data_IF_846499852772
#
_entry.id   IF_846499852772
#
_cell.length_a   1.000
_cell.length_b   1.000
_cell.length_c   1.000
_cell.angle_alpha   90.00
_cell.angle_beta   90.00
_cell.angle_gamma   90.00
#
_symmetry.space_group_name_H-M   'P 1'
#
loop_
_entity.id
_entity.type
_entity.pdbx_description
1 polymer ?
#
# COMPACT_ATOMS: atom_id res chain seq x y z
N UNK A 1 17.26 -5.64 -35.71
CA UNK A 1 16.17 -4.77 -35.21
C UNK A 1 17.08 -3.72 -35.89
N UNK A 2 16.26 -3.06 -36.86
CA UNK A 2 17.26 -1.97 -37.43
C UNK A 2 17.23 -0.78 -36.96
N UNK A 3 18.53 0.82 -37.06
CA UNK A 3 18.53 1.57 -36.23
C UNK A 3 16.92 2.68 -36.16
N UNK A 4 16.53 2.35 -37.31
CA UNK A 4 14.99 3.38 -37.48
C UNK A 4 14.36 2.78 -36.06
N UNK A 5 13.75 1.05 -36.03
CA UNK A 5 13.24 0.63 -35.34
C UNK A 5 13.49 0.89 -33.84
N UNK A 6 14.65 0.71 -33.25
CA UNK A 6 15.42 1.52 -32.43
C UNK A 6 14.54 2.67 -31.91
N UNK A 7 14.47 3.71 -33.06
CA UNK A 7 14.84 5.20 -32.68
C UNK A 7 13.21 5.04 -32.40
N UNK A 8 12.36 4.43 -33.28
CA UNK A 8 10.84 4.70 -33.06
C UNK A 8 10.33 4.30 -31.95
N UNK A 9 10.66 3.14 -31.20
CA UNK A 9 10.95 2.32 -29.88
C UNK A 9 11.09 3.42 -29.13
N UNK A 10 12.39 3.93 -28.94
CA UNK A 10 12.50 5.05 -27.71
C UNK A 10 12.09 5.77 -27.67
N UNK A 11 11.60 6.95 -29.14
CA UNK A 11 10.89 8.21 -29.02
C UNK A 11 8.97 7.70 -28.60
N UNK A 12 8.73 6.53 -28.83
CA UNK A 12 7.75 5.96 -28.37
C UNK A 12 7.23 5.66 -27.16
N UNK A 13 8.49 5.55 -26.42
CA UNK A 13 8.57 5.19 -24.88
C UNK A 13 8.54 6.65 -24.23
N UNK A 14 9.71 7.43 -25.03
CA UNK A 14 9.66 8.93 -24.58
C UNK A 14 8.31 9.81 -24.48
N UNK A 15 7.53 10.06 -25.43
CA UNK A 15 6.64 10.73 -25.73
C UNK A 15 5.43 9.66 -24.92
N UNK A 16 5.18 8.83 -24.37
CA UNK A 16 4.82 8.19 -23.34
C UNK A 16 4.75 8.39 -22.27
N UNK A 17 6.12 9.26 -21.61
CA UNK A 17 6.47 9.50 -20.06
C UNK A 17 6.31 10.64 -20.76
N UNK A 18 6.34 11.74 -21.86
CA UNK A 18 5.86 12.99 -21.47
C UNK A 18 4.24 13.04 -21.32
N UNK A 19 3.77 12.51 -22.17
CA UNK A 19 2.37 12.08 -22.21
C UNK A 19 1.70 11.78 -20.95
N UNK A 20 2.26 10.48 -19.93
CA UNK A 20 2.00 10.10 -18.10
C UNK A 20 2.05 11.63 -17.49
N UNK A 21 3.56 11.97 -17.70
CA UNK A 21 3.57 13.55 -16.76
C UNK A 21 2.81 14.67 -16.94
N UNK A 22 2.43 14.93 -18.73
CA UNK A 22 1.04 15.93 -18.71
C UNK A 22 0.22 15.69 -18.22
N UNK A 23 -0.14 14.10 -18.83
CA UNK A 23 -1.83 14.28 -17.68
C UNK A 23 -1.70 13.86 -16.25
N UNK A 24 -0.49 13.84 -15.39
CA UNK A 24 -0.39 14.03 -13.81
C UNK A 24 -0.50 15.54 -13.47
N UNK A 25 0.16 15.96 -14.23
CA UNK A 25 0.20 17.71 -14.41
C UNK A 25 -1.52 18.21 -14.57
N UNK A 26 -2.20 17.81 -15.50
CA UNK A 26 -3.45 18.23 -15.87
C UNK A 26 -4.31 17.83 -15.20
N UNK A 27 -4.38 16.86 -14.41
CA UNK A 27 -5.06 16.08 -13.58
C UNK A 27 -4.83 16.90 -12.23
N UNK A 28 -3.66 17.27 -11.91
CA UNK A 28 -3.40 18.28 -11.02
C UNK A 28 -3.60 19.75 -10.84
N UNK A 29 -3.95 20.18 -12.14
CA UNK A 29 -4.34 21.73 -12.84
C UNK A 29 -6.39 21.76 -12.33
N UNK A 30 -6.86 20.48 -12.77
CA UNK A 30 -8.49 20.15 -12.60
C UNK A 30 -8.51 20.03 -11.05
N UNK A 31 -7.69 20.07 -10.42
CA UNK A 31 -8.13 19.95 -8.56
C UNK A 31 -7.81 21.00 -8.08
N UNK A 32 -8.00 22.25 -8.34
CA UNK A 32 -7.69 23.50 -8.16
C UNK A 32 -8.84 23.85 -6.96
N UNK A 33 -9.50 24.50 -6.04
CA UNK A 33 -9.59 24.60 -5.07
C UNK A 33 -10.78 25.60 -5.39
N UNK A 34 -12.39 26.00 -5.81
CA UNK A 34 -13.28 26.70 -5.88
C UNK A 34 -13.37 27.68 -4.54
N UNK A 35 -12.61 29.03 -4.78
CA UNK A 35 -13.22 30.18 -3.95
C UNK A 35 -14.45 30.41 -3.94
N UNK A 36 -15.00 30.46 -2.61
CA UNK A 36 -16.75 31.20 -2.23
C UNK A 36 -16.97 30.88 -1.26
N UNK A 37 -16.86 31.66 -0.04
CA UNK A 37 -18.06 31.18 0.74
C UNK A 37 -18.89 32.00 0.96
N UNK A 38 -20.66 31.39 0.50
CA UNK A 38 -21.79 31.99 1.06
C UNK A 38 -22.82 31.15 0.79
N UNK A 39 -24.03 30.86 1.96
CA UNK A 39 -24.77 29.96 1.98
C UNK A 39 -26.30 29.97 1.39
N UNK A 40 -25.79 29.54 0.28
CA UNK A 40 -26.97 29.05 -0.90
C UNK A 40 -27.48 27.94 -1.22
N UNK A 41 -28.62 27.55 -1.22
CA UNK A 41 -29.61 26.24 -1.35
C UNK A 41 -30.26 25.93 -2.57
N UNK A 42 -29.74 25.35 -3.46
CA UNK A 42 -30.57 25.02 -4.50
C UNK A 42 -31.40 24.06 -4.77
N UNK A 43 -32.29 24.06 -4.86
CA UNK A 43 -33.15 22.83 -4.79
C UNK A 43 -33.47 22.16 -6.78
N UNK A 44 -32.48 22.63 -7.62
CA UNK A 44 -32.38 22.39 -8.94
C UNK A 44 -32.29 20.78 -9.33
N UNK A 45 -33.72 20.79 -10.21
CA UNK A 45 -33.97 18.71 -10.18
C UNK A 45 -32.74 19.12 -11.74
N UNK A 46 -31.93 17.98 -12.27
CA UNK A 46 -31.18 17.91 -13.59
C UNK A 46 -31.22 16.63 -14.25
N UNK A 47 -31.45 17.03 -15.43
CA UNK A 47 -32.43 15.69 -16.25
C UNK A 47 -31.15 15.76 -17.41
N UNK A 48 -30.85 14.05 -17.49
CA UNK A 48 -30.04 13.78 -19.13
C UNK A 48 -29.89 14.49 -19.99
N UNK A 49 -29.12 14.63 -21.01
CA UNK A 49 -28.96 15.73 -21.86
C UNK A 49 -29.67 14.25 -22.98
N UNK A 50 -30.86 15.26 -23.64
CA UNK A 50 -31.41 14.93 -24.51
C UNK A 50 -30.72 14.26 -26.03
N UNK A 51 -29.31 14.29 -26.22
CA UNK A 51 -28.52 14.16 -27.12
C UNK A 51 -27.66 13.48 -26.84
N UNK A 52 -27.47 11.57 -26.79
CA UNK A 52 -26.62 10.68 -26.94
C UNK A 52 -25.28 11.00 -26.93
N UNK A 53 -25.09 12.02 -27.90
CA UNK A 53 -23.40 12.41 -28.44
C UNK A 53 -22.90 12.93 -26.53
N UNK A 54 -23.89 13.75 -26.44
CA UNK A 54 -23.49 15.01 -24.90
C UNK A 54 -23.40 13.39 -23.65
N UNK A 55 -23.82 12.99 -23.32
CA UNK A 55 -23.74 12.03 -22.75
C UNK A 55 -22.57 10.94 -23.22
N UNK A 56 -22.50 10.56 -24.01
CA UNK A 56 -20.85 9.62 -24.37
C UNK A 56 -19.50 10.38 -24.80
N UNK A 57 -19.89 11.83 -24.72
CA UNK A 57 -18.84 12.48 -24.96
C UNK A 57 -17.84 12.38 -23.94
N UNK A 58 -18.21 12.79 -22.45
CA UNK A 58 -17.18 12.73 -21.63
C UNK A 58 -16.96 11.24 -21.07
N UNK A 59 -17.70 9.98 -21.29
CA UNK A 59 -17.35 8.82 -21.04
C UNK A 59 -16.24 8.24 -21.75
N UNK A 60 -16.21 8.98 -23.36
CA UNK A 60 -15.20 8.72 -24.27
C UNK A 60 -13.83 9.34 -23.92
N UNK A 61 -13.77 10.72 -23.64
CA UNK A 61 -12.53 11.95 -23.08
C UNK A 61 -11.91 10.86 -22.09
N UNK A 62 -12.47 10.40 -21.23
CA UNK A 62 -11.97 9.87 -20.22
C UNK A 62 -11.39 8.86 -20.34
N UNK A 63 -12.23 7.85 -21.11
CA UNK A 63 -11.94 6.13 -21.50
C UNK A 63 -10.60 6.13 -22.93
N UNK A 64 -10.49 7.25 -23.24
CA UNK A 64 -9.15 7.73 -24.56
C UNK A 64 -8.12 8.43 -24.15
N UNK A 65 -8.09 9.38 -23.11
CA UNK A 65 -7.38 9.71 -22.50
C UNK A 65 -6.77 9.58 -21.37
N UNK A 66 -7.54 8.92 -20.37
CA UNK A 66 -7.27 8.83 -18.48
C UNK A 66 -6.78 7.31 -18.01
N UNK A 67 -7.32 6.04 -19.05
CA UNK A 67 -6.53 4.77 -18.52
C UNK A 67 -5.20 4.75 -19.15
N UNK A 68 -4.24 4.40 -18.20
CA UNK A 68 -3.00 3.65 -18.45
C UNK A 68 -3.49 2.91 -19.70
N UNK A 69 -4.57 1.78 -19.37
CA UNK A 69 -4.68 0.45 -20.37
C UNK A 69 -4.69 0.89 -21.51
N UNK A 70 -5.46 1.91 -21.91
CA UNK A 70 -5.44 2.80 -23.45
C UNK A 70 -4.35 3.31 -23.79
N UNK A 71 -3.50 3.71 -23.30
CA UNK A 71 -2.35 3.83 -23.29
C UNK A 71 -1.28 2.73 -23.89
N UNK A 72 -1.11 1.82 -22.58
CA UNK A 72 -0.19 0.83 -23.10
C UNK A 72 -0.80 0.04 -24.32
N UNK A 73 -1.79 0.11 -24.92
CA UNK A 73 -2.55 -0.20 -25.83
C UNK A 73 -2.31 0.13 -26.98
N UNK A 74 -2.05 1.48 -27.02
CA UNK A 74 -1.53 2.43 -27.93
C UNK A 74 0.36 2.17 -28.45
N UNK A 75 0.93 1.79 -27.04
CA UNK A 75 2.00 1.62 -27.45
C UNK A 75 2.18 -0.15 -27.89
N UNK A 76 1.75 -0.56 -27.26
CA UNK A 76 1.78 -2.04 -27.90
C UNK A 76 1.38 -2.12 -29.43
N UNK A 77 0.20 -1.52 -29.92
CA UNK A 77 0.33 -1.40 -31.21
C UNK A 77 1.40 -0.41 -32.17
N UNK A 78 2.23 0.35 -31.44
CA UNK A 78 3.39 1.15 -31.89
C UNK A 78 4.12 0.26 -31.96
N UNK A 79 4.65 -0.33 -30.72
CA UNK A 79 5.68 -1.86 -31.08
C UNK A 79 5.57 -2.51 -32.13
N UNK A 80 4.41 -3.09 -31.95
CA UNK A 80 4.12 -4.27 -33.43
C UNK A 80 4.59 -3.96 -33.94
N UNK A 81 3.76 -2.44 -34.47
CA UNK A 81 4.19 -1.62 -35.55
C UNK A 81 5.32 -1.54 -36.20
N UNK A 82 6.01 -1.18 -35.38
CA UNK A 82 8.16 -1.44 -35.48
C UNK A 82 8.50 -2.60 -35.72
N UNK A 83 7.95 -3.44 -34.74
CA UNK A 83 8.39 -5.41 -35.02
C UNK A 83 7.87 -6.06 -36.45
N UNK A 84 6.81 -5.76 -36.59
CA UNK A 84 6.19 -6.87 -37.77
C UNK A 84 5.62 -6.28 -39.10
N UNK A 85 5.82 -5.05 -38.96
CA UNK A 85 4.78 -4.13 -40.10
C UNK A 85 3.36 -4.42 -39.65
N UNK A 86 2.16 -3.92 -40.65
CA UNK A 86 0.76 -3.90 -40.55
C UNK A 86 0.12 -5.06 -40.46
N UNK A 87 0.62 -6.29 -40.99
CA UNK A 87 0.35 -7.73 -40.09
C UNK A 87 -0.14 -8.00 -38.99
N UNK A 88 1.01 -7.45 -38.21
CA UNK A 88 1.38 -7.37 -36.77
C UNK A 88 0.55 -6.40 -35.88
N UNK A 89 0.07 -5.63 -36.59
CA UNK A 89 -0.62 -4.61 -35.86
C UNK A 89 -2.02 -4.52 -36.09
N UNK A 90 -2.61 -5.28 -36.75
CA UNK A 90 -3.93 -6.23 -36.98
C UNK A 90 -4.87 -6.21 -35.81
N UNK A 91 -3.65 -7.40 -35.22
CA UNK A 91 -4.88 -7.93 -33.91
C UNK A 91 -4.98 -7.05 -32.54
N UNK A 92 -3.68 -6.52 -32.34
CA UNK A 92 -4.02 -5.21 -31.22
C UNK A 92 -4.88 -4.10 -31.84
N UNK A 93 -4.94 -3.72 -32.90
CA UNK A 93 -5.98 -2.87 -33.17
C UNK A 93 -7.53 -3.18 -32.90
N UNK A 94 -7.88 -4.51 -34.08
CA UNK A 94 -9.25 -5.09 -33.49
C UNK A 94 -9.32 -5.18 -32.13
N UNK A 95 -8.56 -5.50 -31.13
CA UNK A 95 -9.09 -5.80 -30.18
C UNK A 95 -9.13 -4.37 -29.02
N UNK A 96 -8.77 -3.15 -29.72
CA UNK A 96 -8.15 -2.17 -29.35
C UNK A 96 -9.81 -1.64 -29.84
N UNK A 97 -10.40 -2.00 -31.12
CA UNK A 97 -12.02 -1.47 -31.28
C UNK A 97 -12.82 -2.49 -30.77
N UNK A 98 -12.29 -3.35 -30.55
CA UNK A 98 -13.49 -4.52 -29.80
C UNK A 98 -14.01 -4.16 -28.74
N UNK A 99 -12.86 -3.59 -27.58
CA UNK A 99 -12.82 -2.83 -26.49
C UNK A 99 -13.57 -1.47 -26.63
N UNK A 100 -13.31 -0.76 -26.96
CA UNK A 100 -14.03 0.60 -27.17
C UNK A 100 -16.00 0.70 -27.51
N UNK A 101 -15.93 -0.86 -28.85
CA UNK A 101 -16.95 -0.91 -29.13
C UNK A 101 -17.90 -1.63 -28.15
N UNK A 102 -17.55 -2.37 -27.37
CA UNK A 102 -18.17 -2.85 -26.09
C UNK A 102 -18.15 -1.71 -25.13
N UNK A 103 -17.10 -0.94 -24.67
CA UNK A 103 -17.41 -0.06 -23.60
C UNK A 103 -19.02 1.30 -24.04
N UNK A 104 -18.55 1.47 -25.45
CA UNK A 104 -19.54 2.43 -26.50
C UNK A 104 -21.00 1.70 -25.89
N UNK A 105 -20.89 -0.01 -26.50
CA UNK A 105 -22.67 -0.27 -26.21
C UNK A 105 -23.10 -0.57 -24.81
N UNK A 106 -22.13 -0.19 -23.91
CA UNK A 106 -22.63 -0.44 -22.11
C UNK A 106 -22.98 0.72 -21.80
N UNK A 107 -22.02 2.02 -22.21
CA UNK A 107 -22.60 3.44 -21.94
C UNK A 107 -23.89 3.80 -23.05
N UNK A 108 -23.94 3.45 -24.34
CA UNK A 108 -25.50 3.16 -24.92
C UNK A 108 -26.62 2.62 -24.06
N UNK A 109 -26.11 1.51 -23.71
CA UNK A 109 -27.68 0.74 -22.74
C UNK A 109 -27.44 1.58 -21.76
N UNK A 110 -27.18 2.30 -20.55
CA UNK A 110 -27.35 2.83 -19.81
C UNK A 110 -27.56 4.07 -19.83
N UNK A 111 -27.55 4.88 -21.01
CA UNK A 111 -27.93 5.74 -21.24
C UNK A 111 -29.53 5.89 -21.92
N UNK A 112 -29.31 4.90 -22.72
CA UNK A 112 -30.78 4.22 -22.66
C UNK A 112 -31.81 4.19 -21.72
N UNK A 113 -31.04 3.74 -20.89
CA UNK A 113 -32.07 3.02 -19.53
C UNK A 113 -32.40 4.69 -19.10
N UNK A 114 -31.41 5.08 -18.65
CA UNK A 114 -31.57 6.38 -17.68
C UNK A 114 -32.49 7.73 -18.04
N UNK A 115 -32.27 8.11 -19.77
CA UNK A 115 -33.33 8.62 -20.21
C UNK A 115 -34.05 7.98 -20.50
N UNK A 116 -34.65 7.12 -20.82
CA UNK A 116 -36.00 6.73 -20.83
C UNK A 116 -36.62 6.28 -19.14
N UNK A 117 -36.46 5.95 -18.38
CA UNK A 117 -36.85 6.04 -17.00
C UNK A 117 -37.19 6.94 -16.55
N UNK A 118 -36.72 8.16 -16.91
CA UNK A 118 -37.13 9.53 -16.59
C UNK A 118 -35.70 9.70 -14.97
N UNK A 119 -35.03 8.94 -15.18
CA UNK A 119 -33.95 9.19 -13.74
C UNK A 119 -33.47 10.57 -13.46
N UNK A 120 -33.49 11.38 -12.60
CA UNK A 120 -33.07 12.66 -12.31
C UNK A 120 -32.01 12.49 -11.14
N UNK A 121 -31.35 13.24 -11.11
CA UNK A 121 -30.37 13.74 -10.02
C UNK A 121 -30.96 14.58 -9.68
N UNK A 122 -30.69 14.64 -7.93
CA UNK A 122 -30.89 15.85 -7.15
C UNK A 122 -29.77 16.09 -6.23
N UNK A 123 -29.47 17.47 -5.97
CA UNK A 123 -28.84 17.90 -5.06
C UNK A 123 -29.50 17.70 -3.63
N UNK A 124 -29.08 17.50 -2.82
CA UNK A 124 -30.40 17.97 -1.61
C UNK A 124 -28.74 18.14 -0.86
N UNK A 125 -29.69 18.10 0.52
CA UNK A 125 -28.83 19.14 1.40
C UNK A 125 -27.95 18.09 2.10
N UNK A 126 -28.53 17.12 2.26
CA UNK A 126 -27.66 15.55 2.89
C UNK A 126 -27.04 14.63 2.28
N UNK A 127 -26.85 15.22 0.53
CA UNK A 127 -26.36 14.28 0.29
C UNK A 127 -26.99 14.34 -1.13
N UNK A 128 -26.21 13.26 -2.40
CA UNK A 128 -26.64 13.34 -3.72
C UNK A 128 -27.74 12.30 -3.97
N UNK A 129 -28.75 12.11 -4.69
CA UNK A 129 -29.80 11.66 -4.74
C UNK A 129 -30.01 11.13 -6.36
N UNK A 130 -29.97 9.75 -6.74
CA UNK A 130 -31.07 9.71 -7.99
C UNK A 130 -32.39 8.95 -7.73
N UNK A 131 -33.02 9.72 -8.29
CA UNK A 131 -34.68 9.23 -8.19
C UNK A 131 -35.12 9.12 -9.28
N UNK A 132 -36.48 8.17 -9.63
CA UNK A 132 -37.49 8.36 -11.00
C UNK A 132 -38.96 8.43 -10.11
N UNK A 133 -39.46 9.67 -11.37
CA UNK A 133 -41.18 9.85 -11.14
C UNK A 133 -41.41 8.25 -11.27
N UNK A 134 -42.54 8.29 -9.71
CA UNK A 134 -43.17 6.99 -10.04
C UNK A 134 -43.93 6.85 -10.94
N UNK A 135 -44.55 7.89 -12.08
CA UNK A 135 -45.10 8.13 -13.31
C UNK A 135 -44.52 7.59 -14.38
N UNK A 136 -43.62 7.16 -14.26
CA UNK A 136 -42.54 6.76 -15.63
C UNK A 136 -41.78 5.63 -15.15
N UNK A 137 -42.39 5.23 -13.79
CA UNK A 137 -42.09 3.45 -13.93
C UNK A 137 -43.16 2.32 -14.38
N UNK A 138 -42.71 1.82 -15.85
CA UNK A 138 -43.66 1.03 -16.36
C UNK A 138 -44.17 0.01 -15.94
N UNK A 139 -42.96 -1.00 -14.81
CA UNK A 139 -42.67 -2.11 -14.74
C UNK A 139 -43.27 -2.28 -13.26
N UNK A 140 -44.08 -3.02 -12.53
CA UNK A 140 -44.69 -3.38 -11.27
C UNK A 140 -43.78 -4.34 -10.46
N UNK A 141 -42.63 -4.66 -10.53
CA UNK A 141 -41.43 -5.40 -10.02
C UNK A 141 -40.27 -4.82 -10.04
N UNK A 142 -40.18 -3.77 -10.46
CA UNK A 142 -38.87 -2.34 -10.02
C UNK A 142 -39.41 -1.51 -8.92
N UNK A 143 -40.86 -1.83 -8.46
CA UNK A 143 -40.54 -0.80 -7.83
C UNK A 143 -41.11 -1.06 -5.93
N UNK A 144 -40.63 -2.05 -5.87
CA UNK A 144 -40.54 -2.86 -4.56
C UNK A 144 -39.11 -2.63 -3.88
N UNK A 145 -38.06 -2.73 -4.89
CA UNK A 145 -36.89 -2.38 -4.72
C UNK A 145 -36.52 -0.99 -3.72
N UNK A 146 -37.51 0.00 -4.98
CA UNK A 146 -37.25 1.48 -4.52
C UNK A 146 -38.00 2.13 -3.28
N UNK A 147 -39.06 1.23 -2.70
CA UNK A 147 -39.84 1.84 -1.64
C UNK A 147 -39.41 2.14 -0.70
N UNK A 148 -37.84 3.01 -0.19
CA UNK A 148 -37.38 2.29 1.51
C UNK A 148 -36.60 4.00 1.72
N UNK A 149 -37.33 4.82 0.88
CA UNK A 149 -37.05 6.30 1.38
C UNK A 149 -37.73 7.19 -0.02
N UNK A 150 -39.32 7.62 0.60
CA UNK A 150 -40.07 8.82 -0.01
C UNK A 150 -39.72 9.87 -0.17
N UNK A 151 -39.28 10.96 -1.27
CA UNK A 151 -40.10 11.97 -1.43
C UNK A 151 -41.30 11.87 -1.99
N UNK A 152 -42.24 13.10 -1.30
CA UNK A 152 -43.84 12.34 -1.88
C UNK A 152 -43.93 12.26 -3.58
N UNK A 153 -43.46 12.75 -4.39
CA UNK A 153 -43.51 12.20 -5.60
C UNK A 153 -42.45 11.74 -6.39
N UNK A 154 -41.33 11.13 -5.50
CA UNK A 154 -40.07 10.51 -6.31
C UNK A 154 -39.86 8.72 -5.25
N UNK A 155 -39.52 8.25 -6.56
CA UNK A 155 -38.94 6.63 -5.89
C UNK A 155 -37.06 6.97 -5.83
N UNK A 156 -36.39 7.25 -4.77
CA UNK A 156 -35.26 6.98 -4.99
C UNK A 156 -34.42 5.94 -5.06
N UNK A 157 -33.57 6.10 -6.05
CA UNK A 157 -33.18 4.42 -6.39
C UNK A 157 -31.39 4.55 -5.73
N UNK A 158 -30.85 5.89 -5.46
CA UNK A 158 -29.69 5.90 -5.05
C UNK A 158 -29.30 7.18 -4.25
N UNK A 159 -28.92 7.01 -3.30
CA UNK A 159 -28.16 7.81 -1.84
C UNK A 159 -27.14 8.08 -1.87
N UNK A 160 -26.03 9.10 -2.20
CA UNK A 160 -25.10 9.03 -1.55
C UNK A 160 -24.68 10.84 -0.41
N UNK A 161 -24.60 10.31 0.94
CA UNK A 161 -24.77 11.30 1.66
C UNK A 161 -23.52 11.97 1.80
N UNK A 162 -23.60 13.62 1.81
CA UNK A 162 -22.33 14.42 1.92
C UNK A 162 -21.05 13.38 2.46
N UNK A 163 -21.22 13.14 3.26
CA UNK A 163 -20.28 12.54 4.33
C UNK A 163 -19.03 11.29 3.56
N UNK A 164 -20.07 10.74 2.63
CA UNK A 164 -19.58 8.98 2.15
C UNK A 164 -18.85 9.87 0.73
N UNK A 165 -19.04 11.39 0.41
CA UNK A 165 -18.02 11.47 -1.05
C UNK A 165 -16.46 11.04 -1.00
N UNK A 166 -15.78 10.75 -1.88
CA UNK A 166 -14.70 10.46 -1.90
C UNK A 166 -14.24 11.53 -2.51
N UNK A 167 -14.90 11.70 -3.94
CA UNK A 167 -14.35 13.05 -4.76
C UNK A 167 -15.45 13.61 -5.27
N UNK A 168 -15.17 14.64 -6.15
CA UNK A 168 -15.93 15.68 -6.95
C UNK A 168 -15.13 15.99 -7.98
N UNK A 169 -15.82 16.27 -9.18
CA UNK A 169 -14.92 15.58 -10.87
C UNK A 169 -15.73 16.57 -11.37
N UNK A 170 -14.71 18.25 -11.44
CA UNK A 170 -15.92 19.80 -12.57
C UNK A 170 -14.82 19.54 -14.08
N UNK A 171 -16.18 19.39 -15.02
CA UNK A 171 -15.72 19.55 -15.78
C UNK A 171 -16.23 20.78 -17.28
N UNK A 172 -15.75 20.96 -18.06
CA UNK A 172 -16.46 22.41 -18.56
C UNK A 172 -17.75 21.66 -19.00
N UNK A 173 -18.56 20.70 -18.92
CA UNK A 173 -19.62 19.94 -19.36
C UNK A 173 -20.70 19.21 -18.78
N UNK A 174 -20.08 18.81 -17.81
CA UNK A 174 -20.12 17.78 -16.26
C UNK A 174 -19.42 18.01 -14.89
N UNK A 175 -20.73 18.01 -13.99
CA UNK A 175 -20.20 17.45 -12.70
C UNK A 175 -20.28 15.98 -12.71
N UNK A 176 -19.42 15.32 -11.51
CA UNK A 176 -19.29 13.99 -11.14
C UNK A 176 -19.20 14.17 -9.73
N UNK A 177 -19.97 13.34 -9.11
CA UNK A 177 -19.71 12.99 -7.41
C UNK A 177 -19.94 11.82 -7.03
N UNK A 178 -18.55 11.01 -6.93
CA UNK A 178 -18.00 9.63 -6.08
C UNK A 178 -18.11 9.64 -5.09
N UNK A 179 -18.52 8.62 -4.68
CA UNK A 179 -18.29 7.54 -3.51
C UNK A 179 -17.20 6.10 -3.08
N UNK A 180 -17.01 5.78 -2.92
CA UNK A 180 -16.65 4.44 -2.71
C UNK A 180 -17.41 2.85 -3.37
N UNK A 181 -18.76 3.18 -3.59
CA UNK A 181 -20.03 2.45 -3.63
C UNK A 181 -20.44 2.98 -5.32
N UNK A 182 -20.81 4.24 -5.49
CA UNK A 182 -21.27 5.30 -6.26
C UNK A 182 -20.93 5.83 -7.00
N UNK A 183 -21.21 6.37 -8.05
CA UNK A 183 -21.32 7.68 -9.28
C UNK A 183 -22.31 8.17 -9.70
N UNK A 184 -22.57 9.23 -8.91
CA UNK A 184 -23.59 10.13 -9.57
C UNK A 184 -23.38 11.29 -10.66
N UNK A 185 -23.81 12.10 -12.08
CA UNK A 185 -23.49 12.87 -12.86
C UNK A 185 -24.53 13.68 -13.04
N UNK A 186 -24.07 14.76 -13.35
CA UNK A 186 -24.51 16.02 -13.28
C UNK A 186 -24.37 16.79 -15.13
N UNK A 187 -25.48 16.82 -15.59
CA UNK A 187 -25.12 17.33 -16.64
C UNK A 187 -25.95 18.81 -17.16
N UNK A 188 -25.64 19.63 -17.31
CA UNK A 188 -25.99 21.22 -17.18
C UNK A 188 -26.24 21.71 -18.43
N UNK A 189 -27.07 22.03 -18.77
CA UNK A 189 -27.79 22.77 -20.13
C UNK A 189 -26.85 23.83 -20.09
N UNK A 190 -26.37 24.76 -19.51
CA UNK A 190 -25.62 25.65 -19.66
C UNK A 190 -24.46 26.23 -18.49
N UNK A 191 -23.93 26.97 -19.11
CA UNK A 191 -23.02 28.18 -18.44
C UNK A 191 -23.59 28.06 -16.30
N UNK A 192 -25.12 28.86 -16.27
CA UNK A 192 -25.95 29.04 -15.05
C UNK A 192 -25.98 28.02 -14.49
N UNK A 193 -26.26 26.62 -15.38
CA UNK A 193 -26.29 25.27 -14.59
C UNK A 193 -25.08 24.80 -13.97
N UNK A 194 -24.03 25.08 -14.52
CA UNK A 194 -22.74 24.61 -14.40
C UNK A 194 -22.67 25.53 -13.00
N UNK A 195 -22.64 26.75 -12.97
CA UNK A 195 -22.63 27.60 -11.88
C UNK A 195 -23.24 26.98 -10.64
N UNK A 196 -24.44 26.83 -11.01
CA UNK A 196 -25.72 26.32 -9.93
C UNK A 196 -25.24 24.83 -9.21
N UNK A 197 -24.24 24.02 -9.73
CA UNK A 197 -24.11 22.65 -9.54
C UNK A 197 -22.81 23.39 -8.84
N UNK A 198 -22.12 24.07 -9.15
CA UNK A 198 -20.93 24.26 -8.61
C UNK A 198 -21.01 25.19 -7.33
N UNK A 199 -21.83 25.87 -7.23
CA UNK A 199 -22.01 26.62 -6.16
C UNK A 199 -23.26 25.73 -4.64
N UNK A 200 -23.61 24.86 -5.33
CA UNK A 200 -24.69 23.97 -4.80
C UNK A 200 -23.50 22.77 -3.90
N UNK A 201 -22.85 22.39 -4.44
CA UNK A 201 -21.82 21.51 -4.77
C UNK A 201 -20.83 21.73 -3.66
N UNK A 202 -20.16 23.32 -3.86
CA UNK A 202 -18.71 23.67 -3.05
C UNK A 202 -19.41 24.26 -1.96
N UNK A 203 -20.62 24.58 -1.14
CA UNK A 203 -20.49 24.44 0.18
C UNK A 203 -20.58 23.37 0.66
N UNK A 204 -21.29 21.87 0.42
CA UNK A 204 -21.17 20.70 0.74
C UNK A 204 -19.87 20.14 0.93
N UNK A 205 -19.19 20.91 0.24
CA UNK A 205 -17.40 20.87 0.72
C UNK A 205 -16.76 21.68 1.66
N UNK A 206 -17.77 22.31 2.34
CA UNK A 206 -17.66 23.27 3.23
C UNK A 206 -16.98 22.19 5.16
N UNK A 207 -15.60 21.59 4.73
CA UNK A 207 -14.67 21.69 5.82
C UNK A 207 -14.97 20.76 6.98
N UNK A 208 -14.85 19.43 6.78
CA UNK A 208 -13.73 19.13 7.72
C UNK A 208 -12.49 20.21 6.71
N UNK A 209 -12.36 21.34 7.52
CA UNK A 209 -10.97 21.82 7.31
C UNK A 209 -9.89 21.41 7.84
N UNK A 210 -9.70 19.50 7.64
CA UNK A 210 -8.01 19.33 7.97
C UNK A 210 -7.66 20.56 6.94
N UNK A 211 -7.13 21.58 7.74
CA UNK A 211 -5.21 22.39 7.24
C UNK A 211 -4.90 20.92 7.27
N UNK A 212 -4.88 20.36 6.31
CA UNK A 212 -4.06 19.30 6.61
C UNK A 212 -2.34 19.64 6.37
N UNK A 213 -1.57 20.11 8.26
CA UNK A 213 -0.64 20.28 8.32
C UNK A 213 0.49 19.19 7.86
N UNK A 214 1.04 19.87 6.87
CA UNK A 214 2.14 19.22 6.68
C UNK A 214 2.91 19.53 6.90
N UNK A 215 3.68 18.71 7.93
CA UNK A 215 4.80 18.83 8.88
C UNK A 215 6.47 19.07 7.78
N UNK A 216 6.43 20.57 8.20
CA UNK A 216 8.04 20.82 7.14
C UNK A 216 9.50 19.99 8.20
N UNK A 217 10.34 19.49 7.44
CA UNK A 217 11.11 18.31 7.67
C UNK A 217 11.86 18.43 9.14
N UNK A 218 11.76 19.60 9.94
CA UNK A 218 12.41 20.08 10.92
C UNK A 218 10.93 19.40 12.14
N UNK A 219 10.00 19.75 11.84
CA UNK A 219 8.61 19.57 12.67
C UNK A 219 8.41 17.84 12.58
N UNK A 220 8.82 17.13 11.37
CA UNK A 220 8.49 15.86 11.18
C UNK A 220 9.48 15.35 11.64
N UNK A 221 10.87 15.93 11.66
CA UNK A 221 11.71 14.67 12.63
C UNK A 221 11.45 15.29 14.28
N UNK A 222 10.88 16.46 14.39
CA UNK A 222 10.75 16.48 16.05
C UNK A 222 9.82 15.20 16.52
N UNK A 223 8.42 15.38 15.38
CA UNK A 223 7.36 14.70 16.09
C UNK A 223 7.70 12.51 15.55
N UNK A 224 8.65 12.69 14.54
CA UNK A 224 8.68 10.97 14.41
C UNK A 224 9.57 10.52 15.79
N UNK A 225 10.74 11.64 16.05
CA UNK A 225 11.77 11.49 17.58
C UNK A 225 10.94 11.56 18.21
N UNK A 226 9.68 11.94 18.85
CA UNK A 226 8.95 11.80 20.22
C UNK A 226 8.06 10.50 19.95
N UNK A 227 7.64 10.37 18.96
CA UNK A 227 6.67 9.28 18.86
C UNK A 227 7.87 7.40 18.67
N UNK A 228 9.01 7.53 17.98
CA UNK A 228 10.05 6.85 18.04
C UNK A 228 10.00 6.16 19.44
N UNK A 229 10.32 4.85 18.81
CA UNK A 229 10.31 4.14 19.97
C UNK A 229 11.80 3.02 20.20
N UNK A 230 11.75 2.46 21.55
CA UNK A 230 13.41 2.04 21.07
C UNK A 230 13.72 0.90 20.09
N UNK A 231 14.22 1.25 19.27
CA UNK A 231 14.87 0.25 18.15
C UNK A 231 16.48 -0.44 18.68
N UNK A 232 16.67 -1.83 18.67
CA UNK A 232 17.98 -2.46 18.20
C UNK A 232 18.51 -2.82 17.00
N UNK A 233 19.33 -1.94 16.91
CA UNK A 233 19.95 -2.37 15.53
C UNK A 233 21.34 -3.09 15.36
N UNK A 234 21.10 -3.98 14.26
CA UNK A 234 21.80 -5.30 14.14
C UNK A 234 23.20 -5.13 13.27
N UNK A 235 24.27 -4.81 13.89
CA UNK A 235 25.52 -4.40 13.43
C UNK A 235 26.40 -5.78 14.03
N UNK A 236 27.62 -6.27 12.70
CA UNK A 236 28.61 -7.21 13.08
C UNK A 236 29.46 -6.83 14.38
N UNK A 237 30.09 -7.92 15.28
CA UNK A 237 31.23 -7.38 16.18
C UNK A 237 32.67 -6.81 14.98
N UNK A 238 33.34 -6.23 15.72
CA UNK A 238 34.73 -6.04 15.35
C UNK A 238 35.12 -6.78 15.13
N UNK A 239 35.76 -7.70 14.18
CA UNK A 239 36.73 -9.63 13.95
C UNK A 239 37.68 -9.23 14.98
N UNK A 240 38.55 -8.10 15.74
CA UNK A 240 39.51 -8.21 16.38
C UNK A 240 38.95 -7.81 18.15
N UNK A 241 37.37 -7.32 17.97
CA UNK A 241 36.72 -7.41 19.34
C UNK A 241 37.45 -8.18 20.49
N UNK A 242 38.09 -7.76 21.89
CA UNK A 242 38.18 -8.94 22.64
C UNK A 242 37.53 -8.87 23.86
N UNK A 243 36.13 -8.08 24.11
CA UNK A 243 35.27 -8.30 24.67
C UNK A 243 34.42 -9.06 24.39
N UNK A 244 34.50 -9.16 23.14
CA UNK A 244 32.96 -10.04 22.05
C UNK A 244 32.82 -11.63 23.42
N UNK A 245 31.47 -11.82 23.86
CA UNK A 245 31.44 -13.13 24.35
C UNK A 245 31.79 -14.36 23.60
N UNK A 246 31.96 -15.54 24.49
CA UNK A 246 32.04 -17.11 23.57
C UNK A 246 30.81 -17.30 22.61
N UNK A 247 29.53 -17.05 23.47
CA UNK A 247 27.57 -17.10 23.06
C UNK A 247 27.70 -16.19 22.86
N UNK A 248 26.93 -15.43 22.14
CA UNK A 248 26.13 -14.15 21.30
C UNK A 248 25.57 -13.93 20.66
N UNK A 249 24.55 -12.81 20.65
CA UNK A 249 23.88 -12.93 19.40
C UNK A 249 24.39 -12.99 18.11
N UNK A 250 24.02 -13.95 16.59
CA UNK A 250 24.70 -13.94 15.38
C UNK A 250 23.54 -14.41 14.33
N UNK A 251 23.87 -14.00 13.61
CA UNK A 251 23.29 -14.57 12.16
C UNK A 251 24.15 -15.24 11.16
N UNK A 252 23.43 -16.65 10.72
CA UNK A 252 23.73 -17.88 10.38
C UNK A 252 24.81 -18.30 11.12
N UNK A 253 25.34 -19.70 10.68
CA UNK A 253 26.47 -20.62 11.12
C UNK A 253 25.11 -21.30 11.77
N UNK A 254 25.94 -21.75 13.16
CA UNK A 254 25.63 -22.89 13.79
C UNK A 254 25.03 -22.41 14.98
N UNK A 255 23.75 -22.54 15.27
CA UNK A 255 23.16 -21.96 16.46
C UNK A 255 23.75 -22.37 18.09
N UNK A 256 23.45 -21.82 18.79
CA UNK A 256 23.93 -22.11 20.48
C UNK A 256 22.48 -22.59 20.64
N UNK A 257 22.20 -23.82 20.40
CA UNK A 257 20.75 -24.10 20.96
C UNK A 257 20.95 -25.33 22.00
N UNK A 258 19.88 -25.34 23.25
CA UNK A 258 20.09 -26.36 23.99
C UNK A 258 19.89 -27.76 23.57
N UNK A 259 20.58 -28.83 24.03
CA UNK A 259 20.30 -30.32 24.03
C UNK A 259 18.73 -30.18 23.67
N UNK A 260 18.30 -31.12 23.27
CA UNK A 260 16.25 -31.39 23.30
C UNK A 260 15.49 -30.20 22.98
N UNK A 261 16.00 -29.21 22.40
CA UNK A 261 15.12 -28.51 21.64
C UNK A 261 15.34 -29.01 19.70
N UNK A 262 13.83 -29.58 19.22
CA UNK A 262 13.93 -29.71 17.85
C UNK A 262 14.56 -28.66 16.99
N UNK A 263 15.08 -29.78 16.05
CA UNK A 263 15.48 -28.62 14.81
C UNK A 263 13.81 -28.53 14.19
N UNK A 264 13.82 -26.88 13.80
CA UNK A 264 12.02 -26.87 12.76
C UNK A 264 12.11 -27.56 11.70
N UNK A 265 11.36 -28.25 11.23
CA UNK A 265 11.10 -28.68 10.62
C UNK A 265 9.73 -28.53 9.23
N UNK A 266 9.76 -27.79 7.89
CA UNK A 266 8.69 -27.45 6.96
C UNK A 266 8.22 -28.50 6.14
N UNK A 267 7.47 -29.31 5.77
CA UNK A 267 7.02 -30.48 5.11
C UNK A 267 8.30 -31.58 5.12
N UNK A 268 8.46 -32.40 6.02
CA UNK A 268 9.88 -32.92 6.48
C UNK A 268 11.23 -32.51 6.59
N UNK A 269 11.29 -31.23 6.00
CA UNK A 269 12.45 -30.82 5.73
C UNK A 269 13.34 -30.00 6.25
N UNK A 270 14.15 -29.86 6.92
CA UNK A 270 14.99 -28.96 7.80
C UNK A 270 15.08 -27.55 7.68
N UNK A 271 14.18 -26.65 8.42
CA UNK A 271 14.71 -25.07 7.64
C UNK A 271 16.26 -24.46 7.78
N UNK A 272 16.13 -23.39 7.50
CA UNK A 272 17.10 -22.81 7.40
C UNK A 272 17.38 -21.86 9.20
N UNK A 273 18.65 -22.01 9.60
CA UNK A 273 18.65 -20.93 10.46
C UNK A 273 19.14 -19.72 10.29
N UNK A 274 18.59 -18.64 10.93
CA UNK A 274 18.50 -17.48 10.05
C UNK A 274 19.18 -15.99 10.74
N UNK A 275 19.07 -16.55 12.40
CA UNK A 275 19.66 -16.16 13.63
C UNK A 275 19.13 -16.40 14.79
N UNK A 276 20.19 -15.95 15.74
CA UNK A 276 19.61 -15.99 17.28
C UNK A 276 19.79 -14.87 17.86
N UNK A 277 19.10 -14.41 18.64
CA UNK A 277 19.01 -13.46 20.04
C UNK A 277 19.14 -13.60 21.21
N UNK A 278 20.17 -13.53 21.98
CA UNK A 278 20.14 -13.26 23.14
C UNK A 278 19.93 -11.69 24.15
N UNK A 279 18.22 -11.99 24.50
CA UNK A 279 17.59 -11.12 25.49
C UNK A 279 18.48 -10.28 26.22
N UNK A 280 19.31 -10.94 27.03
CA UNK A 280 19.54 -10.14 28.30
C UNK A 280 20.88 -8.92 27.19
N UNK A 281 21.24 -8.96 25.64
CA UNK A 281 22.08 -8.25 25.15
C UNK A 281 21.26 -6.89 25.38
N UNK A 282 20.50 -6.78 24.28
CA UNK A 282 19.42 -5.82 24.56
C UNK A 282 19.20 -5.06 25.58
N UNK A 283 19.12 -5.57 26.94
CA UNK A 283 18.80 -4.95 28.22
C UNK A 283 19.80 -4.42 28.85
N UNK A 284 21.24 -4.94 28.79
CA UNK A 284 22.28 -4.60 29.64
C UNK A 284 23.04 -3.15 29.83
N UNK A 285 22.25 -2.20 29.02
CA UNK A 285 22.95 -1.10 29.36
C UNK A 285 21.64 0.02 29.51
N UNK A 286 20.03 -0.59 30.31
CA UNK A 286 19.09 0.40 30.83
C UNK A 286 19.46 0.48 31.93
N UNK A 287 19.75 1.74 32.09
CA UNK A 287 20.59 2.58 33.44
C UNK A 287 18.75 3.02 33.98
N UNK A 288 17.80 2.76 33.24
CA UNK A 288 16.52 4.10 32.98
C UNK A 288 15.44 2.60 33.50
N UNK A 289 14.91 2.48 34.61
CA UNK A 289 13.69 1.34 35.32
C UNK A 289 12.82 1.38 34.06
N UNK A 290 12.41 2.45 33.58
CA UNK A 290 11.41 2.56 33.13
C UNK A 290 11.26 1.78 31.24
N UNK A 291 12.13 1.38 30.45
CA UNK A 291 12.25 1.02 29.71
C UNK A 291 13.04 -0.91 29.21
N UNK A 292 12.07 -1.88 30.22
CA UNK A 292 11.79 -2.93 29.97
C UNK A 292 12.46 -3.16 28.17
N UNK A 293 13.21 -3.98 27.75
CA UNK A 293 12.86 -4.60 26.19
C UNK A 293 11.46 -4.94 26.53
N UNK A 294 10.78 -4.82 24.99
CA UNK A 294 9.08 -5.91 25.54
C UNK A 294 9.25 -7.39 25.46
N UNK A 295 10.87 -7.80 24.99
CA UNK A 295 10.75 -9.68 25.72
C UNK A 295 11.57 -9.50 26.54
N UNK A 296 11.35 -8.79 27.03
CA UNK A 296 12.05 -9.22 28.75
C UNK A 296 13.31 -9.01 29.36
N UNK A 297 13.89 -9.43 30.54
CA UNK A 297 15.10 -9.22 30.73
C UNK A 297 16.02 -10.79 30.31
N UNK A 298 15.71 -11.79 29.28
CA UNK A 298 16.25 -13.02 29.26
C UNK A 298 15.60 -13.87 28.82
N UNK A 299 16.62 -15.07 27.67
CA UNK A 299 16.08 -16.00 26.98
C UNK A 299 16.69 -15.59 25.59
N UNK A 300 16.74 -17.01 24.99
CA UNK A 300 17.55 -17.28 23.77
C UNK A 300 16.13 -17.00 22.29
N UNK A 301 16.08 -16.10 21.67
CA UNK A 301 15.49 -16.24 20.33
C UNK A 301 16.22 -16.79 19.39
N UNK A 302 15.19 -17.80 18.13
CA UNK A 302 15.67 -18.29 16.95
C UNK A 302 14.89 -18.21 15.64
N UNK A 303 15.52 -17.98 15.01
CA UNK A 303 14.81 -17.46 14.11
C UNK A 303 15.30 -18.18 12.56
N UNK A 304 14.26 -19.17 12.22
CA UNK A 304 14.10 -20.30 11.18
C UNK A 304 13.38 -19.99 10.01
N UNK A 305 13.43 -20.81 8.70
CA UNK A 305 12.66 -20.30 7.35
C UNK A 305 13.35 -21.53 6.65
N UNK A 306 12.48 -22.20 5.91
CA UNK A 306 12.28 -23.03 4.69
C UNK A 306 12.22 -21.94 3.63
N UNK A 307 13.31 -21.53 3.23
CA UNK A 307 14.14 -20.42 2.27
C UNK A 307 13.42 -21.28 0.41
N UNK A 308 13.15 -22.59 0.14
CA UNK A 308 13.22 -23.31 -0.75
C UNK A 308 11.85 -23.34 -1.25
N UNK A 309 10.66 -22.75 -0.34
CA UNK A 309 9.38 -23.15 -0.93
C UNK A 309 8.85 -21.59 -1.61
N UNK A 310 8.46 -22.06 -2.61
CA UNK A 310 7.84 -21.46 -3.43
C UNK A 310 6.94 -20.41 -3.29
N UNK A 311 6.06 -20.81 -1.83
CA UNK A 311 4.58 -19.96 -1.60
C UNK A 311 5.35 -19.15 -0.15
N UNK A 312 5.31 -17.88 -0.54
CA UNK A 312 6.31 -17.17 0.81
C UNK A 312 5.50 -16.65 1.34
N UNK A 313 3.96 -16.85 1.49
CA UNK A 313 3.05 -16.43 1.79
C UNK A 313 2.81 -17.61 3.17
N UNK A 314 2.99 -19.18 2.86
CA UNK A 314 3.25 -19.75 3.70
C UNK A 314 3.66 -19.76 5.14
N UNK A 315 3.12 -18.98 6.37
CA UNK A 315 3.46 -18.75 7.37
C UNK A 315 4.18 -20.51 8.22
N UNK A 316 3.95 -21.64 7.47
CA UNK A 316 4.10 -22.50 8.40
C UNK A 316 5.75 -22.38 7.86
N UNK A 317 6.14 -22.59 6.61
CA UNK A 317 7.55 -22.18 6.05
C UNK A 317 8.68 -21.26 7.08
N UNK A 318 7.88 -20.47 8.52
CA UNK A 318 9.09 -19.95 9.32
C UNK A 318 8.66 -20.42 10.35
N UNK A 319 9.20 -20.17 11.33
CA UNK A 319 9.63 -20.66 12.97
C UNK A 319 10.67 -19.37 13.48
N UNK A 320 10.10 -19.06 15.11
CA UNK A 320 10.43 -18.71 15.76
C UNK A 320 10.24 -19.31 17.19
N UNK A 321 11.59 -19.78 17.81
CA UNK A 321 11.81 -20.54 19.05
C UNK A 321 12.08 -19.53 20.54
N UNK A 322 11.52 -19.44 21.13
CA UNK A 322 11.74 -18.76 22.45
C UNK A 322 12.28 -19.71 23.48
N UNK A 323 13.69 -19.65 24.04
CA UNK A 323 13.88 -20.75 25.15
C UNK A 323 14.26 -19.75 26.61
N UNK A 324 13.53 -19.87 27.19
CA UNK A 324 13.27 -19.39 28.52
C UNK A 324 15.02 -18.95 29.02
N UNK A 325 15.67 -20.18 29.09
CA UNK A 325 17.15 -20.25 29.69
C UNK A 325 17.83 -19.69 28.82
N UNK A 326 18.95 -18.80 29.02
CA UNK A 326 20.11 -18.34 28.45
C UNK A 326 21.19 -19.46 28.64
N UNK A 327 22.10 -20.16 27.71
CA UNK A 327 23.20 -20.73 28.18
C UNK A 327 24.24 -20.38 27.28
N UNK A 328 25.38 -21.17 27.59
CA UNK A 328 26.50 -21.51 26.90
C UNK A 328 26.29 -22.76 26.83
N UNK A 329 25.28 -22.80 25.66
CA UNK A 329 25.36 -24.31 24.85
C UNK A 329 26.29 -24.04 23.96
N UNK A 330 27.09 -25.14 23.34
CA UNK A 330 27.74 -25.73 22.15
C UNK A 330 27.35 -25.16 20.96
N UNK A 331 27.87 -24.90 19.79
CA UNK A 331 27.32 -24.54 18.79
C UNK A 331 26.54 -26.10 18.17
N UNK A 332 25.45 -26.00 17.75
CA UNK A 332 24.69 -27.62 16.94
C UNK A 332 24.80 -27.28 15.68
N UNK A 333 25.45 -28.66 14.79
CA UNK A 333 25.26 -29.03 13.81
C UNK A 333 24.46 -29.04 13.08
N UNK A 334 24.55 -28.58 11.77
CA UNK A 334 23.40 -28.56 11.25
C UNK A 334 22.87 -30.13 10.52
N UNK A 335 21.86 -29.87 10.61
CA UNK A 335 21.22 -31.42 10.15
C UNK A 335 21.62 -31.88 8.38
N UNK A 336 21.85 -33.09 8.53
CA UNK A 336 22.96 -33.69 7.29
C UNK A 336 21.53 -33.94 5.97
N UNK A 337 20.81 -33.29 6.32
CA UNK A 337 19.31 -33.42 5.20
C UNK A 337 19.57 -31.87 4.80
N UNK A 338 19.93 -30.67 5.71
CA UNK A 338 20.11 -29.48 4.88
C UNK A 338 21.09 -28.96 4.30
N UNK A 339 20.48 -28.65 2.76
CA UNK A 339 21.16 -28.47 1.64
C UNK A 339 22.20 -27.44 1.59
N UNK A 340 23.97 -27.31 1.20
CA UNK A 340 24.57 -26.55 1.85
C UNK A 340 24.51 -24.93 1.35
N UNK A 341 24.02 -24.94 0.32
CA UNK A 341 23.10 -23.63 0.37
C UNK A 341 22.46 -22.83 0.92
N UNK A 342 21.64 -23.81 1.92
CA UNK A 342 20.85 -22.78 2.85
C UNK A 342 21.84 -22.91 4.22
N UNK A 343 23.15 -23.21 4.35
CA UNK A 343 23.77 -23.20 5.22
C UNK A 343 24.52 -21.95 5.20
N UNK A 344 24.32 -20.83 5.82
CA UNK A 344 24.77 -19.41 6.18
C UNK A 344 25.90 -19.51 6.82
N UNK A 345 27.31 -18.69 6.27
CA UNK A 345 27.99 -18.18 7.53
C UNK A 345 27.96 -17.79 8.43
N UNK A 346 27.98 -17.76 9.62
CA UNK A 346 27.86 -17.00 10.77
C UNK A 346 28.62 -16.22 11.17
N UNK A 347 28.04 -15.06 11.99
CA UNK A 347 28.80 -14.06 12.09
C UNK A 347 28.23 -13.38 13.66
N UNK A 348 28.97 -13.06 14.90
CA UNK A 348 28.09 -12.63 15.35
C UNK A 348 27.83 -11.24 15.64
N UNK A 349 26.62 -10.54 16.59
CA UNK A 349 26.45 -9.65 16.33
C UNK A 349 25.99 -8.49 17.66
N UNK A 350 26.01 -7.18 17.80
CA UNK A 350 26.69 -6.27 18.73
C UNK A 350 24.68 -5.44 18.66
N UNK A 351 24.03 -5.27 19.58
CA UNK A 351 23.35 -4.35 19.22
C UNK A 351 23.28 -3.02 19.79
N UNK A 352 23.33 -2.10 18.79
CA UNK A 352 23.41 -0.32 18.88
C UNK A 352 21.87 0.06 19.25
N UNK A 353 21.71 0.55 20.52
CA UNK A 353 20.29 0.88 20.46
C UNK A 353 20.22 2.97 19.84
N UNK A 354 18.94 2.79 19.29
CA UNK A 354 18.18 4.18 18.74
C UNK A 354 17.12 4.35 18.82
N UNK A 355 16.53 5.13 18.11
CA UNK A 355 15.05 5.37 17.42
C UNK A 355 14.64 4.42 16.80
N UNK A 356 13.53 3.42 16.82
CA UNK A 356 12.38 2.99 16.09
C UNK A 356 11.48 3.90 15.66
N UNK A 357 11.85 4.46 14.37
CA UNK A 357 10.62 5.23 13.94
C UNK A 357 9.07 3.81 13.71
N UNK A 358 7.73 4.28 13.65
CA UNK A 358 6.73 3.81 13.18
C UNK A 358 6.58 3.63 11.35
N UNK A 359 5.95 2.62 11.15
CA UNK A 359 5.68 2.35 9.57
C UNK A 359 5.12 3.90 9.01
N UNK A 360 5.63 3.79 7.76
CA UNK A 360 4.87 5.31 7.21
C UNK A 360 3.39 5.29 7.00
N UNK A 361 2.87 4.21 7.22
CA UNK A 361 1.31 4.00 7.14
C UNK A 361 1.07 4.31 8.44
N UNK A 362 1.75 4.33 9.71
CA UNK A 362 1.28 4.72 10.61
C UNK A 362 1.42 6.95 11.18
N UNK A 363 2.13 7.13 10.18
CA UNK A 363 2.37 8.54 9.90
C UNK A 363 0.85 9.13 8.84
N UNK A 364 0.23 8.23 8.32
CA UNK A 364 -0.95 8.44 7.08
C UNK A 364 -1.85 8.88 7.78
N UNK A 365 -2.52 9.89 7.35
CA UNK A 365 -3.84 10.70 7.43
C UNK A 365 -4.87 9.82 8.41
N UNK A 366 -4.08 10.21 9.81
CA UNK A 366 -5.32 10.94 10.43
C UNK A 366 -6.54 12.06 10.47
N UNK A 367 -7.35 11.68 10.46
CA UNK A 367 -8.28 13.18 10.02
C UNK A 367 -8.17 14.20 11.29
N UNK A 368 -7.28 15.23 11.03
CA UNK A 368 -7.14 16.28 11.92
C UNK A 368 -5.73 16.41 12.65
N UNK A 369 -4.68 15.25 12.31
CA UNK A 369 -3.65 15.42 13.05
C UNK A 369 -2.36 16.39 11.98
N UNK A 370 -1.58 16.84 12.03
CA UNK A 370 -0.49 16.96 11.14
C UNK A 370 0.08 15.60 10.72
N UNK A 371 0.08 15.95 9.05
CA UNK A 371 0.14 14.83 8.28
C UNK A 371 2.15 14.82 7.34
N UNK A 372 2.54 13.41 7.61
CA UNK A 372 3.92 13.76 7.49
C UNK A 372 3.88 12.93 5.65
N UNK A 373 4.53 13.93 4.73
CA UNK A 373 4.20 12.98 3.37
C UNK A 373 5.40 11.93 3.27
N UNK A 374 4.82 10.80 2.24
CA UNK A 374 5.98 9.98 2.62
C UNK A 374 7.65 9.84 2.04
N UNK A 375 7.74 11.20 1.58
CA UNK A 375 8.65 11.85 0.63
C UNK A 375 9.73 12.29 2.06
N UNK A 376 8.94 13.03 3.00
CA UNK A 376 9.33 13.67 4.25
C UNK A 376 9.74 12.65 5.10
N UNK A 377 9.10 11.59 5.39
CA UNK A 377 9.19 10.46 6.39
C UNK A 377 10.61 9.69 5.76
N UNK A 378 10.70 9.51 4.16
CA UNK A 378 11.52 8.77 3.67
C UNK A 378 13.25 10.02 4.11
N UNK A 379 12.90 11.08 3.98
CA UNK A 379 13.42 11.96 4.47
C UNK A 379 14.90 12.16 5.57
N UNK A 380 13.85 12.10 6.57
CA UNK A 380 13.70 12.00 7.87
C UNK A 380 14.25 10.60 8.36
N UNK A 381 14.12 9.43 8.31
CA UNK A 381 14.59 8.03 8.64
C UNK A 381 16.43 7.97 7.49
N UNK A 382 15.98 8.40 6.26
CA UNK A 382 17.34 8.33 5.24
C UNK A 382 18.56 9.13 6.10
N UNK A 383 18.17 10.24 6.86
CA UNK A 383 19.44 11.25 7.76
C UNK A 383 19.78 10.60 9.18
N UNK A 384 18.42 9.28 9.57
CA UNK A 384 18.67 9.38 11.11
C UNK A 384 19.46 8.23 10.30
N UNK A 385 19.64 6.84 9.43
CA UNK A 385 19.70 6.11 9.41
C UNK A 385 21.68 5.95 8.37
N UNK A 386 21.89 7.83 7.95
CA UNK A 386 23.09 7.75 7.66
C UNK A 386 24.31 7.88 9.17
N UNK A 387 23.24 7.95 10.43
CA UNK A 387 24.19 8.03 11.54
C UNK A 387 23.97 6.76 11.87
N UNK A 388 22.90 5.57 11.52
CA UNK A 388 22.78 4.53 12.07
C UNK A 388 22.50 3.68 11.17
N UNK A 389 23.69 3.04 10.16
CA UNK A 389 23.24 2.20 9.03
C UNK A 389 22.64 0.67 9.69
N UNK A 390 21.34 0.43 8.84
CA UNK A 390 20.77 -0.82 8.85
C UNK A 390 22.23 -2.15 8.30
N UNK A 391 22.92 -2.27 8.95
CA UNK A 391 23.75 -3.54 8.60
C UNK A 391 23.22 -4.82 7.64
N UNK A 392 22.51 -5.34 9.26
CA UNK A 392 21.91 -6.58 9.00
C UNK A 392 20.24 -6.71 9.08
N UNK A 393 20.16 -5.39 9.92
CA UNK A 393 18.58 -5.48 10.35
C UNK A 393 18.58 -4.58 11.53
N UNK A 394 17.26 -4.65 12.41
CA UNK A 394 17.08 -4.27 13.15
C UNK A 394 15.81 -5.14 14.24
N UNK A 395 15.41 -4.72 15.47
CA UNK A 395 14.64 -5.64 15.95
C UNK A 395 13.77 -4.21 16.93
N UNK A 396 12.11 -4.12 16.82
CA UNK A 396 11.50 -3.01 17.24
C UNK A 396 11.20 -1.78 16.64
N UNK A 397 10.44 -1.55 16.74
CA UNK A 397 9.80 0.01 15.93
C UNK A 397 8.95 -0.42 14.68
N UNK A 398 8.94 0.12 13.92
CA UNK A 398 8.37 0.00 12.44
C UNK A 398 9.44 -0.75 11.59
N UNK A 399 8.46 -1.19 10.58
CA UNK A 399 9.56 -1.86 9.50
C UNK A 399 9.51 -1.07 8.40
N UNK A 400 10.96 -0.82 8.14
CA UNK A 400 11.86 0.13 7.41
C UNK A 400 11.25 -0.39 5.84
N UNK A 401 10.45 -0.22 4.84
CA UNK A 401 9.94 -0.84 3.85
C UNK A 401 10.59 0.29 2.76
N UNK A 402 11.22 -0.66 1.41
CA UNK A 402 11.26 0.23 0.10
C UNK A 402 10.28 0.73 -0.31
N UNK A 403 9.60 -0.25 -0.74
CA UNK A 403 8.53 -0.29 -1.41
C UNK A 403 7.05 0.17 -0.60
N UNK A 404 5.94 0.44 -0.93
CA UNK A 404 4.85 0.21 0.70
C UNK A 404 4.35 -1.19 0.61
N UNK A 405 3.97 -1.13 1.84
CA UNK A 405 3.78 -2.78 2.54
C UNK A 405 2.21 -2.61 1.99
N UNK A 406 2.20 -3.97 1.30
CA UNK A 406 1.01 -4.06 1.33
C UNK A 406 0.44 -5.00 2.36
N UNK A 407 0.44 -5.02 3.53
CA UNK A 407 -0.18 -5.87 4.81
C UNK A 407 -1.50 -6.77 4.69
N UNK A 408 -1.90 -6.37 3.50
CA UNK A 408 -3.17 -6.86 2.72
C UNK A 408 -3.39 -8.17 1.83
N UNK A 409 -2.13 -8.90 2.10
CA UNK A 409 -2.14 -10.83 1.78
C UNK A 409 -1.68 -11.33 2.76
N UNK A 410 -1.05 -10.98 3.82
CA UNK A 410 -0.47 -11.59 4.96
C UNK A 410 -1.89 -11.30 6.01
N UNK A 411 -2.86 -12.62 6.05
CA UNK A 411 -3.59 -12.79 7.19
C UNK A 411 -3.38 -12.61 8.60
N UNK A 412 -4.08 -11.72 8.80
CA UNK A 412 -3.62 -11.20 10.79
C UNK A 412 -2.81 -9.80 10.67
N UNK A 413 -1.99 -9.81 9.52
CA UNK A 413 -0.89 -8.65 10.09
C UNK A 413 -1.64 -7.07 9.71
N UNK A 414 -3.29 -7.15 9.52
CA UNK A 414 -3.68 -5.99 9.19
C UNK A 414 -4.77 -5.68 10.35
N UNK A 415 -4.61 -6.53 11.05
CA UNK A 415 -4.72 -6.34 12.84
C UNK A 415 -4.17 -5.13 13.61
N UNK A 416 -4.90 -4.30 13.99
CA UNK A 416 -4.62 -3.38 15.10
C UNK A 416 -3.65 -4.00 16.02
N UNK A 417 -2.53 -3.75 16.10
CA UNK A 417 -1.39 -4.38 17.41
C UNK A 417 -0.69 -5.25 16.90
N UNK A 418 -0.01 -5.68 16.27
CA UNK A 418 1.01 -6.46 15.47
C UNK A 418 2.53 -4.94 15.58
N UNK A 419 3.26 -6.14 16.32
CA UNK A 419 4.75 -5.33 17.13
C UNK A 419 5.78 -6.12 15.85
N UNK A 420 6.57 -5.35 15.63
CA UNK A 420 7.77 -5.93 14.46
C UNK A 420 8.89 -6.36 15.66
N UNK A 421 9.12 -7.81 15.49
CA UNK A 421 10.05 -8.32 16.18
C UNK A 421 11.19 -8.54 16.30
N UNK A 422 11.40 -8.59 14.08
CA UNK A 422 12.85 -9.00 13.84
C UNK A 422 12.59 -8.58 12.27
N UNK A 423 13.40 -7.05 11.38
CA UNK A 423 13.75 -7.14 10.04
C UNK A 423 14.84 -7.76 9.81
N UNK A 424 15.04 -8.63 9.18
CA UNK A 424 16.56 -8.93 8.69
C UNK A 424 16.95 -8.69 7.11
N UNK A 425 17.69 -8.09 6.52
CA UNK A 425 18.32 -7.73 5.36
C UNK A 425 18.81 -8.78 5.07
N UNK A 426 18.56 -9.13 3.64
CA UNK A 426 20.15 -9.95 2.57
C UNK A 426 21.05 -8.58 2.46
N UNK A 427 22.28 -9.64 2.60
CA UNK A 427 23.59 -8.86 2.13
C UNK A 427 23.94 -9.40 0.79
N UNK A 428 25.11 -8.58 0.29
CA UNK A 428 25.81 -9.41 -1.08
C UNK A 428 27.05 -9.85 -0.50
N UNK A 429 27.11 -10.86 -1.07
CA UNK A 429 28.37 -11.94 -0.56
C UNK A 429 29.93 -11.19 -0.80
N UNK A 430 31.00 -11.00 0.43
CA UNK A 430 32.29 -11.20 0.19
C UNK A 430 32.68 -11.99 -0.63
N UNK A 431 34.20 -12.12 -1.11
CA UNK A 431 34.51 -13.05 -2.29
C UNK A 431 34.62 -14.34 -1.21
N UNK A 432 34.18 -15.70 -1.04
CA UNK A 432 34.19 -16.50 -0.09
C UNK A 432 33.44 -16.86 1.20
N UNK A 433 32.38 -16.04 1.19
CA UNK A 433 31.27 -16.12 2.55
C UNK A 433 29.67 -16.18 1.50
N UNK A 434 29.60 -17.24 2.57
CA UNK A 434 27.81 -17.61 2.24
C UNK A 434 26.76 -16.67 3.15
N UNK A 435 26.96 -15.57 2.78
CA UNK A 435 26.05 -14.68 2.93
C UNK A 435 24.26 -15.15 3.36
N UNK A 436 23.91 -14.61 4.60
CA UNK A 436 22.18 -14.47 4.59
C UNK A 436 21.51 -13.92 3.12
N UNK A 437 21.01 -15.32 2.40
CA UNK A 437 20.42 -14.75 1.39
C UNK A 437 18.89 -14.91 1.44
N UNK A 438 18.06 -13.68 1.25
CA UNK A 438 16.65 -14.03 1.43
C UNK A 438 16.20 -14.00 -0.08
N UNK A 439 16.36 -14.57 -0.70
CA UNK A 439 16.63 -14.39 -2.36
C UNK A 439 17.06 -13.52 -3.12
N UNK A 440 17.10 -11.85 -3.28
CA UNK A 440 17.76 -11.44 -3.99
C UNK A 440 18.95 -10.64 -2.58
N UNK A 441 19.97 -9.87 -3.12
CA UNK A 441 20.77 -9.29 -2.16
C UNK A 441 20.04 -8.17 -1.48
N UNK A 442 18.85 -7.31 -2.20
CA UNK A 442 18.54 -6.49 -1.36
C UNK A 442 16.61 -6.68 -0.55
N UNK A 443 16.65 -7.95 -0.72
CA UNK A 443 15.52 -8.59 -0.04
C UNK A 443 15.60 -8.26 1.73
N UNK A 444 14.20 -7.68 2.15
CA UNK A 444 13.89 -8.00 3.45
C UNK A 444 12.86 -8.69 3.73
N UNK A 445 13.12 -9.73 4.90
CA UNK A 445 12.02 -10.12 6.01
C UNK A 445 11.97 -9.38 7.09
N UNK A 446 10.69 -9.65 7.32
CA UNK A 446 9.71 -8.93 8.97
C UNK A 446 9.05 -9.99 9.22
N UNK A 447 9.30 -9.87 10.83
CA UNK A 447 8.93 -10.85 11.68
C UNK A 447 7.95 -10.05 12.96
N UNK A 448 6.93 -10.03 12.78
CA UNK A 448 5.55 -9.61 13.22
C UNK A 448 5.38 -10.61 14.54
N UNK A 449 4.96 -10.18 15.30
CA UNK A 449 4.06 -10.66 16.66
C UNK A 449 2.80 -9.72 17.24
N UNK A 450 1.52 -10.38 17.46
CA UNK A 450 0.64 -9.78 18.34
C UNK A 450 1.25 -9.47 19.73
N UNK A 451 0.62 -8.58 20.15
CA UNK A 451 0.83 -7.83 21.22
C UNK A 451 0.55 -8.77 22.39
N UNK A 452 -0.85 -9.34 22.20
CA UNK A 452 -1.45 -10.58 23.40
C UNK A 452 -0.37 -11.83 23.42
N UNK A 453 0.11 -11.87 22.05
CA UNK A 453 0.85 -13.48 22.01
C UNK A 453 2.20 -13.09 22.51
N UNK A 454 2.63 -11.68 22.07
CA UNK A 454 4.01 -11.55 22.55
C UNK A 454 3.96 -11.31 24.36
N UNK A 455 3.28 -10.48 25.19
CA UNK A 455 2.61 -10.74 26.46
C UNK A 455 2.31 -12.26 27.08
N UNK A 456 2.38 -12.98 26.09
CA UNK A 456 2.23 -14.80 26.95
C UNK A 456 3.62 -15.30 26.01
N UNK A 457 4.64 -14.95 25.91
CA UNK A 457 5.81 -15.67 25.02
C UNK A 457 5.39 -16.54 24.28
N UNK A 458 4.37 -16.34 23.82
CA UNK A 458 3.76 -16.99 22.84
C UNK A 458 4.00 -16.62 21.07
N UNK A 459 5.36 -17.59 20.93
CA UNK A 459 6.21 -17.05 19.55
C UNK A 459 5.70 -18.18 18.31
N UNK A 460 4.97 -18.80 18.84
CA UNK A 460 4.37 -20.15 17.84
C UNK A 460 3.64 -19.79 16.53
N UNK A 461 3.20 -17.78 16.60
CA UNK A 461 2.11 -17.18 15.90
C UNK A 461 2.48 -16.04 15.40
N UNK A 462 4.26 -16.15 15.20
CA UNK A 462 5.09 -15.09 14.80
C UNK A 462 4.33 -15.03 13.13
N UNK A 463 3.99 -14.24 12.31
CA UNK A 463 3.76 -13.78 11.26
C UNK A 463 5.13 -13.03 10.53
N UNK A 464 5.39 -13.22 9.45
CA UNK A 464 6.30 -13.08 8.32
C UNK A 464 5.46 -12.30 6.98
N UNK A 465 6.63 -11.76 6.94
CA UNK A 465 6.18 -10.96 5.30
C UNK A 465 7.77 -10.38 5.14
N UNK A 466 7.65 -10.09 3.52
CA UNK A 466 8.76 -10.05 2.65
C UNK A 466 8.60 -9.07 1.43
N UNK A 467 9.70 -8.50 1.49
CA UNK A 467 10.13 -7.38 0.09
C UNK A 467 11.02 -7.77 -0.81
#
# INVERSE_FOLDING_TARGET
MNFHQIAIIALATLLFGVLGVRHYLSERQARQPLDGDEPYRSRTVYSYPPLLRQFMWPFFRHFIVGSWQSCLLCWAVLVMLALGGIEAAVAPLLCLLLFYGRQMYLGYKRYKFMHESGILTLLLPDGVCTAVSPADIDRPDDAEYISKRTLDDFAVCSFVPWEQVTAVHVFDDMVAVESEEEMSLFFPSGPDEMDDIRRSVAPCFKKVKAEMHLLDLDEAKHEMEEDASLALYLSPYDPDDKERPEVTSQTGGQPNMPPGVDWPLHNGQPMSFLMQVRISEGAADAKTEDELSPLGSGGMLYFFADLKTADRDDQQSYRVLLVPEEGDYAPRPFPDELTPAFRFDGFPLVFNKGLGFLDPGSYDYRYCDPAISKATYDTVVDRYLDDFPIVVGHMFGGGQWVERSSFGHVEGLEEEGCFLLLQLEGFEAEEGLHPLQLGRPQSRMFFYITKADLAQHNFSRVLVDWQ
#
